data_IF_955761179377
#
_entry.id   IF_955761179377
#
_cell.length_a   1.000
_cell.length_b   1.000
_cell.length_c   1.000
_cell.angle_alpha   90.00
_cell.angle_beta   90.00
_cell.angle_gamma   90.00
#
_symmetry.space_group_name_H-M   'P 1'
#
loop_
_entity.id
_entity.type
_entity.pdbx_description
1 polymer ?
#
# COMPACT_ATOMS: atom_id res chain seq x y z
N UNK A 1 -6.78 26.06 -25.80
CA UNK A 1 -7.67 24.94 -26.26
C UNK A 1 -9.06 25.76 -25.94
N UNK A 2 -10.10 25.77 -26.11
CA UNK A 2 -11.23 25.54 -26.14
C UNK A 2 -11.88 25.50 -24.41
N UNK A 3 -12.75 25.89 -24.14
CA UNK A 3 -13.24 25.79 -22.73
C UNK A 3 -13.94 24.62 -22.64
N UNK A 4 -14.59 24.09 -23.86
CA UNK A 4 -15.74 22.96 -24.15
C UNK A 4 -14.63 21.76 -24.46
N UNK A 5 -13.63 21.72 -24.63
CA UNK A 5 -11.95 21.56 -24.67
C UNK A 5 -11.42 20.67 -23.88
N UNK A 6 -11.57 21.80 -22.55
CA UNK A 6 -10.62 21.76 -21.09
C UNK A 6 -11.76 21.40 -20.22
N UNK A 7 -13.11 21.05 -20.09
CA UNK A 7 -14.31 20.57 -19.92
C UNK A 7 -13.82 19.02 -19.65
N UNK A 8 -14.21 18.08 -20.92
CA UNK A 8 -13.67 17.18 -21.49
C UNK A 8 -12.80 16.33 -20.67
N UNK A 9 -11.52 17.58 -20.79
CA UNK A 9 -10.28 16.82 -20.22
C UNK A 9 -9.92 16.65 -18.80
N UNK A 10 -10.76 17.64 -18.26
CA UNK A 10 -10.82 17.80 -16.49
C UNK A 10 -10.92 16.41 -16.04
N UNK A 11 -11.75 15.37 -15.83
CA UNK A 11 -11.78 13.94 -15.57
C UNK A 11 -10.85 12.89 -15.62
N UNK A 12 -9.82 13.46 -17.08
CA UNK A 12 -8.76 12.45 -17.56
C UNK A 12 -7.24 13.07 -17.07
N UNK A 13 -7.76 14.55 -16.77
CA UNK A 13 -6.89 15.24 -15.50
C UNK A 13 -6.66 14.36 -13.95
N UNK A 14 -7.95 14.76 -13.65
CA UNK A 14 -7.75 14.40 -11.97
C UNK A 14 -7.76 12.99 -12.19
N UNK A 15 -7.79 11.86 -13.22
CA UNK A 15 -7.35 10.52 -13.33
C UNK A 15 -6.06 10.47 -13.53
N UNK A 16 -5.49 11.13 -13.58
CA UNK A 16 -3.79 11.82 -14.49
C UNK A 16 -3.57 10.80 -15.53
N UNK A 17 -4.68 11.01 -17.11
CA UNK A 17 -4.24 9.95 -17.58
C UNK A 17 -4.13 11.01 -18.74
N UNK A 18 -4.00 12.33 -19.06
CA UNK A 18 -3.62 12.79 -20.25
C UNK A 18 -2.11 12.90 -20.88
N UNK A 19 -1.96 13.55 -21.97
CA UNK A 19 -0.52 13.29 -22.64
C UNK A 19 -0.27 14.34 -21.91
N UNK A 20 1.48 14.70 -22.28
CA UNK A 20 2.34 15.43 -22.44
C UNK A 20 2.17 16.91 -22.78
N UNK A 21 1.73 16.82 -24.15
CA UNK A 21 1.61 18.13 -25.05
C UNK A 21 -0.11 18.76 -24.58
N UNK A 22 -1.41 17.64 -24.34
CA UNK A 22 -2.27 17.86 -23.88
C UNK A 22 -2.46 18.88 -22.53
N UNK A 23 -1.46 18.04 -21.73
CA UNK A 23 -1.60 18.91 -19.99
C UNK A 23 -0.96 20.15 -20.10
N UNK A 24 -0.12 20.21 -21.45
CA UNK A 24 0.31 21.66 -21.17
C UNK A 24 -0.54 22.84 -21.59
N UNK A 25 -1.15 21.95 -22.91
CA UNK A 25 -2.25 23.43 -23.28
C UNK A 25 -3.62 23.73 -22.17
N UNK A 26 -3.71 22.34 -21.17
CA UNK A 26 -5.08 22.47 -20.45
C UNK A 26 -4.47 23.17 -19.27
N UNK A 27 -3.08 23.37 -18.93
CA UNK A 27 -2.50 24.14 -17.78
C UNK A 27 -2.62 25.64 -17.99
N UNK A 28 -1.51 26.14 -19.31
CA UNK A 28 -2.28 27.13 -20.04
C UNK A 28 -3.60 27.85 -19.70
N UNK A 29 -5.16 27.17 -20.25
CA UNK A 29 -5.86 27.26 -20.53
C UNK A 29 -6.94 27.76 -19.16
N UNK A 30 -6.29 26.74 -18.15
CA UNK A 30 -7.01 26.84 -16.69
C UNK A 30 -6.33 27.80 -15.92
N UNK A 31 -5.05 28.27 -16.24
CA UNK A 31 -4.52 29.30 -15.78
C UNK A 31 -5.25 30.59 -16.21
N UNK A 32 -5.61 31.43 -17.07
CA UNK A 32 -6.43 31.93 -18.01
C UNK A 32 -7.52 32.17 -18.16
N UNK A 33 -8.16 30.82 -17.25
CA UNK A 33 -9.66 30.87 -17.46
C UNK A 33 -10.53 30.59 -16.00
N UNK A 34 -10.61 31.61 -15.32
CA UNK A 34 -11.54 31.18 -14.06
C UNK A 34 -12.87 30.44 -13.91
N UNK A 35 -13.00 30.42 -15.04
CA UNK A 35 -14.54 29.45 -15.21
C UNK A 35 -14.04 27.77 -15.36
N UNK A 36 -13.52 27.67 -15.93
CA UNK A 36 -12.97 26.24 -16.31
C UNK A 36 -11.43 25.75 -15.08
N UNK A 37 -11.38 26.51 -14.24
CA UNK A 37 -10.47 26.77 -12.59
C UNK A 37 -11.76 26.32 -12.00
N UNK A 38 -12.99 26.95 -12.02
CA UNK A 38 -14.18 26.90 -10.87
C UNK A 38 -14.59 25.59 -10.89
N UNK A 39 -14.69 25.21 -12.69
CA UNK A 39 -15.49 24.03 -12.82
C UNK A 39 -14.50 22.49 -12.84
N UNK A 40 -13.34 22.91 -12.65
CA UNK A 40 -12.15 21.78 -12.12
C UNK A 40 -11.88 21.58 -10.63
N UNK A 41 -12.38 22.94 -9.94
CA UNK A 41 -11.96 22.41 -8.45
C UNK A 41 -13.81 21.31 -8.30
N UNK A 42 -14.74 21.82 -8.63
CA UNK A 42 -15.62 21.34 -8.35
C UNK A 42 -15.68 19.76 -8.91
N UNK A 43 -15.67 19.46 -10.05
CA UNK A 43 -15.30 18.04 -10.28
C UNK A 43 -14.14 17.34 -9.36
N UNK A 44 -13.05 18.12 -9.07
CA UNK A 44 -11.87 17.07 -7.80
C UNK A 44 -12.97 17.13 -6.71
N UNK A 45 -13.80 18.12 -6.28
CA UNK A 45 -14.22 18.21 -4.83
C UNK A 45 -15.58 16.48 -4.65
N UNK A 46 -15.95 16.50 -5.89
CA UNK A 46 -17.01 15.76 -6.11
C UNK A 46 -16.20 13.77 -6.14
N UNK A 47 -14.94 14.09 -7.15
CA UNK A 47 -14.13 12.87 -7.33
C UNK A 47 -13.69 12.61 -5.95
N UNK A 48 -12.76 13.35 -5.45
CA UNK A 48 -12.57 13.35 -4.20
C UNK A 48 -13.50 13.36 -2.90
N UNK A 49 -14.52 13.88 -3.05
CA UNK A 49 -16.16 13.20 -1.87
C UNK A 49 -16.25 11.78 -2.50
N UNK A 50 -16.75 11.07 -3.40
CA UNK A 50 -17.08 9.97 -3.89
C UNK A 50 -15.95 9.04 -3.44
N UNK A 51 -14.77 9.35 -3.37
CA UNK A 51 -13.38 8.65 -2.81
C UNK A 51 -13.69 8.44 -1.57
N UNK A 52 -14.13 9.18 -0.81
CA UNK A 52 -14.46 9.23 0.18
C UNK A 52 -15.61 8.56 1.00
N UNK A 53 -16.62 8.56 0.09
CA UNK A 53 -17.73 7.76 0.52
C UNK A 53 -17.25 6.23 0.43
N UNK A 54 -16.69 5.91 -1.08
CA UNK A 54 -16.38 4.45 -1.50
C UNK A 54 -15.34 4.17 -0.31
N UNK A 55 -14.26 4.76 -0.02
CA UNK A 55 -13.69 4.51 1.25
C UNK A 55 -14.36 4.59 2.40
N UNK A 56 -16.00 4.53 2.74
CA UNK A 56 -16.51 4.44 4.18
C UNK A 56 -15.90 5.20 5.23
N UNK A 57 -15.49 6.24 5.15
CA UNK A 57 -15.64 7.03 6.59
C UNK A 57 -14.77 6.40 7.33
N UNK A 58 -13.55 6.19 7.14
CA UNK A 58 -12.54 6.28 7.90
C UNK A 58 -11.33 5.90 7.54
N UNK A 59 -10.23 7.31 7.01
CA UNK A 59 -8.47 6.74 7.24
C UNK A 59 -8.75 4.88 7.63
N UNK A 60 -8.04 4.82 6.28
CA UNK A 60 -7.35 3.31 6.20
C UNK A 60 -6.30 3.34 6.66
N UNK A 61 -6.14 3.63 7.89
CA UNK A 61 -5.25 3.32 8.91
C UNK A 61 -5.52 2.18 10.02
N UNK A 62 -6.63 1.62 9.62
CA UNK A 62 -7.13 0.58 10.44
C UNK A 62 -7.56 -0.91 9.79
N UNK A 63 -7.74 -0.60 8.61
CA UNK A 63 -8.48 -1.95 7.64
C UNK A 63 -7.08 -2.30 6.67
N UNK A 64 -5.95 -1.97 6.41
CA UNK A 64 -4.58 -2.50 6.05
C UNK A 64 -4.17 -2.99 7.13
N UNK A 65 -3.94 -2.31 8.03
CA UNK A 65 -3.30 -2.30 9.39
C UNK A 65 -3.62 -3.44 10.29
N UNK A 66 -4.88 -3.81 10.16
CA UNK A 66 -5.90 -5.01 10.86
C UNK A 66 -5.75 -6.43 10.13
N UNK A 67 -5.26 -5.91 8.31
CA UNK A 67 -5.40 -7.01 7.82
C UNK A 67 -3.45 -7.55 7.82
N UNK A 68 -3.31 -6.65 8.09
CA UNK A 68 -1.12 -6.55 7.86
C UNK A 68 -1.13 -7.24 9.35
N UNK A 69 -1.94 -6.78 10.49
CA UNK A 69 -1.73 -7.25 11.91
C UNK A 69 -1.71 -8.25 11.94
N UNK A 70 -3.09 -9.32 11.57
CA UNK A 70 -3.53 -10.18 11.41
C UNK A 70 -3.25 -11.30 10.84
N UNK A 71 -2.29 -10.63 9.63
CA UNK A 71 -1.13 -11.71 8.69
C UNK A 71 0.01 -12.23 9.10
N UNK A 72 0.56 -10.85 9.96
CA UNK A 72 2.00 -10.82 10.54
C UNK A 72 1.88 -11.53 12.10
N UNK A 73 0.40 -11.68 12.42
CA UNK A 73 0.63 -12.27 13.64
C UNK A 73 0.98 -13.65 13.35
N UNK A 74 0.72 -14.59 12.69
CA UNK A 74 0.49 -15.67 11.69
C UNK A 74 1.60 -16.03 10.86
N UNK A 75 2.25 -15.06 10.47
CA UNK A 75 3.62 -15.23 10.00
C UNK A 75 4.72 -15.60 10.66
N UNK A 76 4.84 -15.09 11.71
CA UNK A 76 6.00 -14.92 12.64
C UNK A 76 6.19 -15.73 13.67
N UNK A 77 4.91 -16.25 13.82
CA UNK A 77 5.19 -17.76 15.11
C UNK A 77 5.80 -19.11 14.56
N UNK A 78 5.98 -18.98 12.93
CA UNK A 78 6.32 -20.39 12.08
C UNK A 78 8.11 -20.28 12.53
N UNK A 79 8.95 -18.78 12.20
CA UNK A 79 9.84 -18.75 11.88
C UNK A 79 10.90 -18.47 13.07
N UNK A 80 9.89 -17.93 14.34
CA UNK A 80 10.73 -18.00 15.33
C UNK A 80 10.73 -19.13 16.33
N UNK A 81 9.42 -19.95 16.14
CA UNK A 81 9.57 -21.56 16.44
C UNK A 81 10.46 -22.43 15.77
N UNK A 82 10.30 -22.15 14.43
CA UNK A 82 11.57 -23.11 13.46
C UNK A 82 12.71 -22.70 13.97
N UNK A 83 13.45 -21.66 14.58
CA UNK A 83 14.66 -21.25 14.66
C UNK A 83 15.17 -22.05 15.73
N UNK A 84 14.06 -22.20 16.88
CA UNK A 84 14.65 -22.05 18.12
C UNK A 84 14.39 -23.85 18.75
N UNK A 85 13.34 -24.66 17.83
CA UNK A 85 13.35 -25.80 17.52
C UNK A 85 14.61 -26.56 16.99
N UNK A 86 15.43 -26.08 15.98
CA UNK A 86 16.76 -26.51 14.98
C UNK A 86 17.88 -26.39 15.95
N UNK A 87 18.20 -24.57 16.72
CA UNK A 87 19.10 -24.70 17.55
C UNK A 87 18.88 -25.78 19.09
N UNK A 88 17.80 -26.07 19.03
CA UNK A 88 17.88 -27.24 20.17
C UNK A 88 17.61 -28.63 19.91
N UNK A 89 17.71 -28.92 18.55
CA UNK A 89 18.02 -30.14 18.05
C UNK A 89 19.85 -30.32 17.89
N UNK A 90 20.30 -29.66 17.61
CA UNK A 90 21.72 -29.48 17.36
C UNK A 90 22.48 -29.75 18.43
N UNK A 91 22.47 -29.31 19.91
CA UNK A 91 22.67 -29.50 20.90
C UNK A 91 22.27 -30.69 21.63
N UNK A 92 21.05 -31.23 21.54
CA UNK A 92 20.64 -32.34 21.78
C UNK A 92 21.54 -33.65 21.19
N UNK A 93 21.44 -33.60 19.79
CA UNK A 93 22.51 -34.43 19.35
C UNK A 93 24.20 -34.91 19.79
N UNK A 94 24.49 -33.69 20.67
CA UNK A 94 25.85 -34.29 21.02
C UNK A 94 25.69 -34.07 21.92
N UNK A 95 24.89 -33.88 22.78
CA UNK A 95 24.68 -34.59 24.34
C UNK A 95 24.67 -36.15 24.23
N UNK A 96 23.97 -36.88 23.50
CA UNK A 96 23.65 -37.41 23.64
C UNK A 96 24.88 -38.62 23.00
N UNK A 97 25.56 -38.13 22.34
CA UNK A 97 27.15 -38.71 21.55
C UNK A 97 28.45 -38.96 22.85
N UNK A 98 27.80 -37.58 23.15
CA UNK A 98 28.63 -37.60 24.61
C UNK A 98 28.74 -38.57 25.67
N UNK A 99 27.27 -38.84 26.01
CA UNK A 99 26.65 -39.48 27.09
C UNK A 99 27.01 -40.88 26.74
N UNK A 100 26.83 -41.32 25.73
CA UNK A 100 26.70 -42.57 25.03
C UNK A 100 28.94 -43.04 25.10
N UNK A 101 29.38 -41.78 24.56
CA UNK A 101 30.90 -42.63 24.64
C UNK A 101 31.56 -42.66 26.39
N UNK A 102 31.09 -41.80 27.29
CA UNK A 102 31.20 -41.54 28.64
C UNK A 102 30.90 -43.50 28.90
N UNK A 103 29.60 -43.46 28.87
CA UNK A 103 28.95 -45.18 28.84
C UNK A 103 29.96 -46.26 28.36
N UNK A 104 30.47 -45.88 26.66
CA UNK A 104 31.39 -46.53 26.48
C UNK A 104 32.92 -46.69 27.23
N UNK A 105 33.38 -45.80 27.60
CA UNK A 105 34.78 -45.65 28.27
C UNK A 105 34.66 -46.39 29.81
N UNK A 106 33.46 -46.45 30.30
CA UNK A 106 33.15 -47.25 31.88
C UNK A 106 33.06 -48.26 31.46
#
# INVERSE_FOLDING_TARGET
MTCKEAEKLIPVFIENQLNYRELEKFLEHIKTCPACMEEMSVQFLVAEGMKRLEDGGSLELEGELKYLLADSKRALSRHRLFWRIGLGLEFGAVIVMLVMLVVYLI
#
